data_IF_376788114087
#
_entry.id   IF_376788114087
#
_cell.length_a   1.000
_cell.length_b   1.000
_cell.length_c   1.000
_cell.angle_alpha   90.00
_cell.angle_beta   90.00
_cell.angle_gamma   90.00
#
_symmetry.space_group_name_H-M   'P 1'
#
loop_
_entity.id
_entity.type
_entity.pdbx_description
1 polymer ?
#
# COMPACT_ATOMS: atom_id res chain seq x y z
N UNK A 1 -92.70 -17.35 -10.25
CA UNK A 1 -92.47 -18.73 -9.67
C UNK A 1 -90.93 -19.05 -9.92
N UNK A 2 -90.25 -17.64 -10.57
CA UNK A 2 -88.81 -18.40 -11.55
C UNK A 2 -87.78 -17.86 -10.32
N UNK A 3 -88.03 -16.83 -9.50
CA UNK A 3 -86.88 -16.54 -8.40
C UNK A 3 -86.87 -17.47 -7.37
N UNK A 4 -87.92 -18.15 -6.90
CA UNK A 4 -87.65 -19.21 -5.61
C UNK A 4 -86.71 -20.72 -6.32
N UNK A 5 -86.44 -21.06 -8.07
CA UNK A 5 -85.84 -21.81 -8.42
C UNK A 5 -84.12 -21.63 -8.94
N UNK A 6 -84.06 -20.38 -8.76
CA UNK A 6 -82.77 -19.51 -8.90
C UNK A 6 -81.71 -19.80 -7.30
N UNK A 7 -82.65 -19.28 -6.59
CA UNK A 7 -82.08 -19.37 -5.04
C UNK A 7 -81.87 -21.02 -4.38
N UNK A 8 -82.56 -21.80 -4.53
CA UNK A 8 -82.52 -23.27 -4.27
C UNK A 8 -81.49 -23.93 -5.24
N UNK A 9 -81.09 -23.34 -6.48
CA UNK A 9 -79.95 -24.20 -7.23
C UNK A 9 -78.42 -23.84 -6.66
N UNK A 10 -79.06 -22.10 -6.48
CA UNK A 10 -77.47 -21.21 -5.57
C UNK A 10 -77.18 -22.42 -4.35
N UNK A 11 -78.29 -22.37 -3.63
CA UNK A 11 -77.99 -23.16 -2.10
C UNK A 11 -77.29 -24.39 -2.33
N UNK A 12 -77.76 -25.11 -3.55
CA UNK A 12 -77.62 -26.53 -3.22
C UNK A 12 -76.09 -26.88 -3.95
N UNK A 13 -75.67 -25.50 -5.03
CA UNK A 13 -74.30 -25.19 -5.63
C UNK A 13 -72.88 -25.26 -4.25
N UNK A 14 -73.66 -24.29 -3.80
CA UNK A 14 -72.87 -23.97 -2.27
C UNK A 14 -72.47 -24.98 -1.10
N UNK A 15 -73.76 -25.70 -0.78
CA UNK A 15 -73.65 -27.13 0.12
C UNK A 15 -73.00 -28.34 -0.54
N UNK A 16 -72.84 -28.68 -1.76
CA UNK A 16 -72.03 -29.51 -2.34
C UNK A 16 -70.01 -28.65 -2.98
N UNK A 17 -69.94 -27.82 -2.93
CA UNK A 17 -68.77 -26.76 -2.65
C UNK A 17 -67.88 -27.11 -1.33
N UNK A 18 -69.11 -27.15 0.03
CA UNK A 18 -68.47 -27.46 1.10
C UNK A 18 -68.27 -28.69 1.53
N UNK A 19 -68.78 -30.04 1.07
CA UNK A 19 -68.51 -31.54 1.15
C UNK A 19 -67.59 -31.38 0.31
N UNK A 20 -66.60 -31.27 -0.43
CA UNK A 20 -65.61 -31.20 -1.33
C UNK A 20 -64.52 -30.86 -1.01
N UNK A 21 -64.10 -30.62 0.55
CA UNK A 21 -62.66 -30.40 0.35
C UNK A 21 -63.03 -31.53 1.55
N UNK A 22 -61.32 -32.26 0.96
CA UNK A 22 -60.73 -32.94 1.97
C UNK A 22 -59.92 -32.43 2.95
N UNK A 23 -60.21 -32.10 3.94
CA UNK A 23 -59.28 -31.58 5.06
C UNK A 23 -58.16 -32.02 5.07
N UNK A 24 -57.23 -31.81 3.98
CA UNK A 24 -56.36 -32.70 3.92
C UNK A 24 -55.18 -31.62 4.93
N UNK A 25 -55.83 -32.03 6.50
CA UNK A 25 -54.05 -32.03 7.08
C UNK A 25 -52.79 -32.62 6.55
N UNK A 26 -52.25 -30.90 6.18
CA UNK A 26 -50.50 -31.70 6.20
C UNK A 26 -49.92 -32.35 6.65
N UNK A 27 -50.44 -33.51 5.85
CA UNK A 27 -49.15 -34.97 5.75
C UNK A 27 -47.92 -34.04 5.98
N UNK A 28 -47.42 -33.97 7.07
CA UNK A 28 -46.42 -34.14 7.50
C UNK A 28 -45.42 -35.37 7.05
N UNK A 29 -45.87 -35.43 5.71
CA UNK A 29 -45.17 -37.37 4.73
C UNK A 29 -43.50 -37.27 5.81
N UNK A 30 -43.68 -38.48 7.29
CA UNK A 30 -42.86 -38.84 7.99
C UNK A 30 -41.60 -39.03 6.89
N UNK A 31 -40.49 -38.85 6.59
CA UNK A 31 -39.73 -39.04 5.69
C UNK A 31 -38.85 -39.94 6.46
N UNK A 32 -38.58 -41.77 5.92
CA UNK A 32 -38.20 -42.26 6.64
C UNK A 32 -36.68 -42.01 6.74
N UNK A 33 -35.67 -42.75 7.94
CA UNK A 33 -34.95 -42.05 8.23
C UNK A 33 -33.49 -42.29 6.82
N UNK A 34 -33.74 -43.37 5.67
CA UNK A 34 -33.22 -43.73 4.89
C UNK A 34 -33.33 -41.99 3.86
N UNK A 35 -34.21 -41.81 3.27
CA UNK A 35 -34.65 -40.76 3.00
C UNK A 35 -34.39 -39.26 2.99
N UNK A 36 -33.77 -39.44 4.00
CA UNK A 36 -33.47 -38.19 5.15
C UNK A 36 -31.85 -38.38 4.98
N UNK A 37 -31.06 -38.94 4.86
CA UNK A 37 -29.85 -39.58 4.82
C UNK A 37 -29.46 -39.16 3.21
N UNK A 38 -30.33 -39.74 2.27
CA UNK A 38 -30.21 -39.39 1.03
C UNK A 38 -30.22 -38.23 0.52
N UNK A 39 -31.15 -37.24 1.08
CA UNK A 39 -31.27 -35.84 0.93
C UNK A 39 -30.25 -35.13 1.27
N UNK A 40 -29.71 -35.78 2.44
CA UNK A 40 -28.31 -35.04 3.24
C UNK A 40 -27.01 -35.31 2.54
N UNK A 41 -27.01 -36.32 1.93
CA UNK A 41 -26.19 -36.77 0.71
C UNK A 41 -26.30 -35.94 -0.37
N UNK A 42 -27.10 -35.56 -0.85
CA UNK A 42 -27.30 -35.37 -2.46
C UNK A 42 -27.00 -33.09 -1.96
N UNK A 43 -27.47 -33.11 -0.28
CA UNK A 43 -27.28 -31.71 -0.61
C UNK A 43 -26.03 -31.29 -0.23
N UNK A 44 -25.03 -31.93 0.90
CA UNK A 44 -23.66 -32.32 0.77
C UNK A 44 -23.09 -32.01 -0.36
N UNK A 45 -23.11 -32.94 -1.58
CA UNK A 45 -22.84 -32.95 -2.54
C UNK A 45 -22.65 -31.14 -3.55
N UNK A 46 -24.36 -31.11 -3.73
CA UNK A 46 -24.10 -29.68 -3.69
C UNK A 46 -23.48 -28.77 -3.54
N UNK A 47 -23.04 -28.62 -1.83
CA UNK A 47 -22.21 -27.52 -1.08
C UNK A 47 -21.19 -28.02 -1.56
N UNK A 48 -20.28 -28.96 -1.85
CA UNK A 48 -18.92 -29.23 -2.33
C UNK A 48 -18.67 -28.66 -3.70
N UNK A 49 -19.71 -28.63 -4.58
CA UNK A 49 -19.69 -27.84 -5.70
C UNK A 49 -19.81 -26.43 -5.62
N UNK A 50 -20.14 -25.66 -4.62
CA UNK A 50 -20.44 -24.33 -4.54
C UNK A 50 -19.63 -23.59 -3.63
N UNK A 51 -18.88 -24.56 -3.15
CA UNK A 51 -17.49 -24.32 -2.05
C UNK A 51 -16.36 -24.15 -2.71
N UNK A 52 -16.18 -25.13 -3.19
CA UNK A 52 -14.98 -25.21 -4.23
C UNK A 52 -14.80 -24.07 -5.49
N UNK A 53 -15.89 -24.15 -5.73
CA UNK A 53 -16.09 -23.02 -6.83
C UNK A 53 -15.79 -21.17 -6.31
N UNK A 54 -16.34 -21.23 -5.14
CA UNK A 54 -16.81 -19.72 -4.43
C UNK A 54 -15.21 -19.54 -3.31
N UNK A 55 -15.03 -20.98 -2.62
CA UNK A 55 -13.39 -20.87 -1.72
C UNK A 55 -12.40 -20.49 -2.07
N UNK A 56 -12.50 -21.53 -3.40
CA UNK A 56 -11.01 -21.84 -4.41
C UNK A 56 -10.63 -20.43 -4.68
N UNK A 57 -11.57 -19.72 -5.38
CA UNK A 57 -11.01 -18.29 -5.95
C UNK A 57 -10.35 -17.34 -4.93
N UNK A 58 -10.90 -17.66 -3.49
CA UNK A 58 -10.47 -16.70 -2.70
C UNK A 58 -9.40 -17.44 -1.98
N UNK A 59 -8.85 -18.64 -1.62
CA UNK A 59 -7.86 -19.03 -1.15
C UNK A 59 -6.39 -19.56 -1.68
N UNK A 60 -6.55 -19.60 -3.15
CA UNK A 60 -5.20 -20.52 -4.04
C UNK A 60 -4.47 -19.28 -3.58
N UNK A 61 -4.07 -17.72 -2.81
CA UNK A 61 -2.80 -16.55 -2.67
C UNK A 61 -2.84 -16.89 -1.70
N UNK A 62 -2.94 -17.21 -0.21
CA UNK A 62 -3.43 -16.96 0.94
C UNK A 62 -2.44 -18.23 2.14
N UNK A 63 -1.64 -17.52 2.77
CA UNK A 63 -0.79 -18.21 3.91
C UNK A 63 -2.26 -18.73 5.07
N UNK A 64 -1.97 -20.31 5.40
CA UNK A 64 -2.52 -20.91 6.47
C UNK A 64 -2.37 -20.54 7.95
N UNK A 65 -1.49 -19.80 8.23
CA UNK A 65 -1.08 -19.87 9.62
C UNK A 65 -1.19 -18.03 9.75
N UNK A 66 -2.86 -17.27 9.84
CA UNK A 66 -3.37 -16.36 10.47
C UNK A 66 -3.49 -16.25 12.10
N UNK A 67 -3.34 -17.46 12.54
CA UNK A 67 -3.86 -17.57 14.04
C UNK A 67 -2.56 -17.49 14.65
N UNK A 68 -1.54 -17.39 14.54
CA UNK A 68 -0.22 -17.33 15.36
C UNK A 68 0.59 -15.85 15.05
N UNK A 69 -0.37 -15.15 13.96
CA UNK A 69 0.77 -13.58 13.68
C UNK A 69 0.72 -13.03 15.08
N UNK A 70 1.72 -12.70 16.10
CA UNK A 70 2.18 -11.84 16.43
C UNK A 70 2.47 -10.11 16.38
N UNK A 71 2.17 -9.22 15.95
CA UNK A 71 2.89 -7.88 15.11
C UNK A 71 3.80 -7.82 16.33
N UNK A 72 4.99 -7.31 15.49
CA UNK A 72 6.42 -6.77 16.18
C UNK A 72 5.81 -5.55 16.71
N UNK A 73 6.53 -5.35 17.96
CA UNK A 73 6.15 -3.61 18.54
C UNK A 73 6.59 -2.82 17.45
N UNK A 74 5.26 -1.43 17.59
CA UNK A 74 5.26 -0.52 16.42
C UNK A 74 6.69 0.58 16.53
N UNK A 75 7.32 0.22 17.32
CA UNK A 75 8.87 1.19 17.12
C UNK A 75 9.99 0.60 16.07
N UNK A 76 9.90 -1.17 15.46
CA UNK A 76 10.68 -1.52 14.81
C UNK A 76 9.92 -1.14 13.25
N UNK A 77 8.84 -0.85 12.89
CA UNK A 77 7.87 -0.20 12.06
C UNK A 77 8.54 1.07 11.92
N UNK A 78 8.62 2.42 13.41
CA UNK A 78 8.89 3.53 13.03
C UNK A 78 10.67 3.84 12.65
N UNK A 79 11.14 2.85 13.09
CA UNK A 79 12.57 2.84 12.53
C UNK A 79 12.89 2.76 11.14
N UNK A 80 11.75 1.70 10.48
CA UNK A 80 11.90 1.21 8.86
C UNK A 80 11.65 2.51 8.31
N UNK A 81 10.86 3.29 9.04
CA UNK A 81 10.10 4.70 7.97
C UNK A 81 11.48 5.47 7.56
N UNK A 82 12.33 5.76 8.53
CA UNK A 82 13.56 6.23 8.12
C UNK A 82 14.65 5.58 6.70
N UNK A 83 13.96 4.43 6.42
CA UNK A 83 15.24 4.06 5.38
C UNK A 83 14.30 3.99 3.99
N UNK A 84 12.94 4.62 4.11
CA UNK A 84 12.31 4.98 2.86
C UNK A 84 12.80 5.86 1.78
N UNK A 85 12.18 5.95 1.11
CA UNK A 85 13.11 6.68 -0.37
C UNK A 85 12.65 8.04 -0.55
N UNK A 86 11.50 8.48 -0.20
CA UNK A 86 10.74 9.79 0.10
C UNK A 86 11.85 10.62 1.23
N UNK A 87 11.83 10.00 2.39
CA UNK A 87 12.85 10.36 3.79
C UNK A 87 14.46 10.91 3.43
N UNK A 88 14.71 9.15 2.46
CA UNK A 88 16.43 9.69 2.45
C UNK A 88 16.31 11.00 0.90
N UNK A 89 15.34 11.09 0.24
CA UNK A 89 15.53 12.45 -0.44
C UNK A 89 15.25 13.56 0.31
N UNK A 90 14.42 14.09 1.19
CA UNK A 90 14.33 15.10 1.91
C UNK A 90 15.53 15.14 2.60
N UNK A 91 16.57 13.71 3.34
CA UNK A 91 17.49 13.94 4.23
C UNK A 91 18.84 14.68 2.98
N UNK A 92 18.82 13.88 1.83
CA UNK A 92 19.94 13.98 0.87
C UNK A 92 19.52 15.79 0.51
N UNK A 93 18.41 16.33 0.18
CA UNK A 93 18.18 17.88 0.16
C UNK A 93 19.14 18.44 0.76
N UNK A 94 18.83 18.33 2.31
CA UNK A 94 19.21 18.97 3.88
C UNK A 94 20.41 19.15 3.68
N UNK A 95 21.11 17.51 3.23
CA UNK A 95 23.02 17.64 3.22
C UNK A 95 23.24 18.55 2.01
N UNK A 96 22.69 18.51 0.94
CA UNK A 96 23.21 19.48 -0.27
C UNK A 96 23.10 20.33 0.13
N UNK A 97 21.96 21.11 0.71
CA UNK A 97 22.38 23.00 0.84
C UNK A 97 23.30 22.94 2.13
N UNK A 98 23.46 21.90 3.00
CA UNK A 98 24.62 22.02 4.15
C UNK A 98 25.95 21.85 3.58
N UNK A 99 25.54 21.50 2.08
CA UNK A 99 27.26 20.74 1.80
C UNK A 99 27.27 22.61 0.95
N UNK A 100 26.37 22.94 0.08
CA UNK A 100 26.37 24.55 -0.24
C UNK A 100 26.72 25.78 0.56
N UNK A 101 26.67 25.36 1.62
CA UNK A 101 26.79 26.21 3.07
C UNK A 101 27.99 26.49 2.96
N UNK A 102 28.75 25.03 3.70
CA UNK A 102 30.68 24.71 4.06
C UNK A 102 30.86 25.25 2.62
N UNK A 103 30.52 24.79 1.44
CA UNK A 103 31.65 25.67 0.15
C UNK A 103 31.49 27.24 -0.04
N UNK A 104 30.24 27.86 0.39
CA UNK A 104 30.27 29.13 0.68
C UNK A 104 30.96 29.73 1.65
N UNK A 105 30.92 28.88 3.15
CA UNK A 105 31.84 29.26 3.97
C UNK A 105 33.40 28.93 4.03
N UNK A 106 33.60 27.89 2.85
CA UNK A 106 35.43 27.88 2.18
C UNK A 106 35.51 28.71 0.90
N UNK A 107 34.61 29.68 0.67
CA UNK A 107 34.59 30.29 -0.81
C UNK A 107 35.55 31.45 -1.05
N UNK A 108 35.88 31.74 0.64
CA UNK A 108 37.43 32.69 0.14
C UNK A 108 38.38 32.47 0.24
N UNK A 109 38.76 31.03 -0.45
CA UNK A 109 40.06 30.51 -0.30
C UNK A 109 40.29 30.41 -2.05
N UNK A 110 38.59 31.23 -3.03
CA UNK A 110 39.20 31.15 -4.36
C UNK A 110 39.43 32.99 -4.85
N UNK A 111 39.88 33.66 -3.85
CA UNK A 111 40.37 34.90 -3.81
C UNK A 111 41.48 34.62 -3.61
N UNK A 112 42.34 33.36 -3.50
CA UNK A 112 43.96 32.87 -3.48
C UNK A 112 44.31 32.07 -4.88
N UNK A 113 44.51 32.91 -6.04
CA UNK A 113 44.78 31.76 -7.60
C UNK A 113 46.05 32.01 -7.86
N UNK A 114 46.82 30.79 -7.40
CA UNK A 114 48.20 30.04 -7.91
C UNK A 114 47.64 29.98 -9.49
N UNK A 115 48.45 30.85 -10.35
CA UNK A 115 48.27 30.65 -11.88
C UNK A 115 49.82 30.07 -12.50
N UNK A 116 50.04 28.98 -12.59
CA UNK A 116 51.34 28.64 -13.60
C UNK A 116 51.13 28.42 -15.08
N UNK A 117 52.01 29.07 -15.72
CA UNK A 117 51.74 28.67 -17.52
C UNK A 117 53.18 28.55 -17.80
N UNK A 118 53.36 27.42 -18.69
CA UNK A 118 54.55 27.61 -19.50
C UNK A 118 53.69 27.02 -21.08
N UNK A 119 54.31 27.97 -21.52
CA UNK A 119 54.31 28.11 -23.31
C UNK A 119 55.46 28.05 -24.39
N UNK A 120 55.25 27.50 -25.08
CA UNK A 120 56.95 27.41 -25.54
C UNK A 120 56.48 27.41 -27.58
N UNK A 121 56.78 28.55 -27.93
CA UNK A 121 56.28 28.94 -29.17
C UNK A 121 57.66 29.29 -29.76
N UNK A 122 57.27 29.52 -31.44
CA UNK A 122 58.26 30.48 -32.12
C UNK A 122 57.65 31.87 -32.10
N UNK A 123 58.00 32.71 -31.74
CA UNK A 123 58.11 34.50 -32.23
C UNK A 123 58.60 35.06 -33.02
N UNK A 124 57.73 35.98 -33.65
CA UNK A 124 58.27 36.48 -35.16
C UNK A 124 57.86 37.81 -34.84
N UNK A 125 59.23 38.53 -34.37
CA UNK A 125 59.17 39.84 -34.84
C UNK A 125 59.10 40.33 -35.84
N UNK A 126 57.91 41.44 -36.65
CA UNK A 126 58.76 42.03 -37.70
C UNK A 126 58.72 43.41 -37.38
N UNK A 127 59.92 43.94 -36.94
CA UNK A 127 61.01 45.11 -36.65
C UNK A 127 60.48 45.85 -38.35
N UNK A 128 60.05 47.20 -38.10
CA UNK A 128 59.96 47.96 -39.54
C UNK A 128 60.84 49.11 -38.58
N UNK A 129 61.96 49.36 -38.86
CA UNK A 129 63.04 50.68 -38.92
C UNK A 129 62.53 51.15 -39.65
N UNK A 130 62.47 52.60 -39.69
CA UNK A 130 62.91 53.74 -40.76
C UNK A 130 63.00 54.66 -40.34
N UNK A 131 64.19 55.53 -40.68
CA UNK A 131 64.82 56.40 -40.40
C UNK A 131 64.81 57.94 -41.83
N UNK A 132 64.71 59.03 -41.92
CA UNK A 132 64.20 59.79 -43.26
C UNK A 132 65.50 59.76 -44.15
N UNK A 133 66.41 59.18 -43.82
CA UNK A 133 67.29 58.67 -45.27
C UNK A 133 67.47 57.49 -45.53
N UNK A 134 66.27 56.25 -45.19
CA UNK A 134 66.88 54.88 -45.63
C UNK A 134 65.63 54.01 -45.76
N UNK A 135 65.65 53.48 -47.25
CA UNK A 135 64.36 52.90 -47.10
C UNK A 135 63.88 51.61 -46.44
N UNK A 136 63.17 51.70 -46.35
CA UNK A 136 62.24 50.87 -45.30
C UNK A 136 62.58 48.93 -46.21
N UNK A 137 63.44 48.61 -44.58
CA UNK A 137 63.33 47.13 -44.81
C UNK A 137 62.79 46.29 -44.04
N UNK A 138 61.82 45.15 -44.16
CA UNK A 138 61.12 44.24 -42.68
C UNK A 138 62.12 43.60 -42.74
N UNK A 139 62.71 43.66 -41.08
CA UNK A 139 63.26 42.20 -40.50
C UNK A 139 62.75 41.57 -39.58
N UNK A 140 62.79 39.92 -40.29
CA UNK A 140 61.91 39.29 -39.54
C UNK A 140 62.59 38.62 -38.73
N UNK A 141 62.94 38.59 -37.24
CA UNK A 141 63.95 37.66 -36.49
C UNK A 141 62.63 36.81 -35.99
N UNK A 142 63.16 35.91 -36.54
CA UNK A 142 62.27 33.99 -35.71
C UNK A 142 63.10 33.65 -34.15
N UNK A 143 62.50 33.95 -33.35
CA UNK A 143 63.51 32.91 -32.11
C UNK A 143 62.36 32.43 -31.71
N UNK A 144 62.90 30.85 -31.17
CA UNK A 144 62.46 30.11 -30.42
C UNK A 144 62.07 30.63 -28.81
N UNK A 145 61.01 30.79 -28.30
CA UNK A 145 61.35 31.92 -26.80
C UNK A 145 60.26 30.58 -25.86
N UNK A 146 61.12 30.50 -24.88
CA UNK A 146 60.34 29.30 -23.91
C UNK A 146 59.89 30.21 -22.78
N UNK A 147 58.01 30.44 -22.67
CA UNK A 147 58.04 31.32 -21.72
C UNK A 147 57.57 31.04 -20.68
N UNK A 148 57.97 31.03 -19.46
CA UNK A 148 57.28 30.75 -18.30
C UNK A 148 57.00 31.51 -16.97
N UNK A 149 55.73 31.42 -17.29
CA UNK A 149 54.95 32.92 -16.03
C UNK A 149 54.33 32.01 -14.91
N UNK A 150 55.30 31.81 -13.87
CA UNK A 150 54.51 31.52 -12.19
C UNK A 150 54.20 32.97 -11.78
N UNK A 151 52.89 32.88 -11.61
CA UNK A 151 52.22 34.35 -10.73
C UNK A 151 50.89 33.85 -9.53
N UNK A 152 51.05 34.27 -8.27
CA UNK A 152 50.30 34.26 -7.37
C UNK A 152 49.50 35.77 -8.07
N UNK A 153 48.02 35.44 -8.33
CA UNK A 153 47.14 37.10 -7.98
C UNK A 153 46.07 36.84 -6.65
N UNK A 154 45.90 38.00 -6.02
CA UNK A 154 44.46 37.58 -5.45
C UNK A 154 43.82 38.92 -5.89
N UNK A 155 42.39 38.31 -5.92
CA UNK A 155 41.34 38.85 -6.68
C UNK A 155 40.70 39.10 -5.48
N UNK A 156 40.04 40.56 -5.09
CA UNK A 156 38.95 40.48 -3.83
C UNK A 156 38.57 40.98 -4.81
N UNK A 157 36.53 40.32 -4.63
CA UNK A 157 35.09 41.11 -5.08
C UNK A 157 35.03 41.71 -4.13
N UNK A 158 34.97 43.01 -3.73
CA UNK A 158 34.34 43.45 -2.68
C UNK A 158 32.32 43.31 -2.24
N UNK A 159 32.29 43.41 -3.64
CA UNK A 159 30.76 43.20 -3.92
C UNK A 159 29.95 41.71 -3.02
N UNK A 160 31.38 40.48 -3.38
CA UNK A 160 30.82 39.22 -2.84
C UNK A 160 31.67 39.42 -0.73
N UNK A 161 32.43 40.36 -0.69
CA UNK A 161 32.36 40.42 0.87
C UNK A 161 31.73 40.75 1.48
N UNK A 162 30.86 42.06 0.78
CA UNK A 162 29.85 42.64 1.76
C UNK A 162 28.52 41.77 1.67
N UNK A 163 28.34 40.90 0.89
CA UNK A 163 26.75 40.52 0.65
C UNK A 163 26.99 38.91 1.19
N UNK A 164 28.54 38.09 1.78
CA UNK A 164 28.37 37.17 1.87
C UNK A 164 28.15 36.56 3.89
N UNK A 165 27.81 37.42 4.50
CA UNK A 165 26.84 37.26 5.93
C UNK A 165 25.03 36.77 5.52
N UNK A 166 25.03 38.29 4.38
CA UNK A 166 23.27 37.67 4.09
C UNK A 166 23.33 36.70 3.38
N UNK A 167 23.99 35.96 2.52
CA UNK A 167 23.97 34.90 1.45
C UNK A 167 24.46 33.43 2.81
N UNK A 168 25.23 33.53 3.73
CA UNK A 168 25.02 32.61 4.90
C UNK A 168 23.89 32.53 5.46
N UNK A 169 23.09 33.86 5.82
CA UNK A 169 21.95 34.01 6.54
C UNK A 169 20.77 33.02 5.61
N UNK A 170 20.75 33.31 4.61
CA UNK A 170 19.55 32.68 3.73
C UNK A 170 19.87 31.04 3.35
N UNK A 171 21.20 31.22 3.49
CA UNK A 171 21.59 28.92 3.04
C UNK A 171 20.96 28.77 4.95
N UNK A 172 21.25 29.26 5.85
CA UNK A 172 20.99 28.98 7.49
C UNK A 172 19.37 28.71 6.91
N UNK A 173 18.36 29.54 6.73
CA UNK A 173 16.98 29.54 6.68
C UNK A 173 16.33 28.56 5.57
N UNK A 174 17.55 28.56 4.61
CA UNK A 174 16.68 27.38 3.62
C UNK A 174 17.12 25.75 3.93
N UNK A 175 18.57 25.49 4.92
CA UNK A 175 18.35 24.78 5.86
C UNK A 175 17.01 24.60 6.32
N UNK A 176 17.12 25.09 7.33
CA UNK A 176 16.01 25.52 8.48
C UNK A 176 14.39 24.94 7.48
N UNK A 177 14.17 25.21 6.45
CA UNK A 177 13.03 24.83 5.94
C UNK A 177 12.90 23.72 5.62
N UNK A 178 14.07 23.62 4.71
CA UNK A 178 14.17 21.43 4.58
C UNK A 178 14.21 20.79 5.56
N UNK A 179 14.74 21.65 6.83
CA UNK A 179 14.54 20.07 7.81
C UNK A 179 13.01 20.52 8.28
N UNK A 180 12.28 21.43 8.59
CA UNK A 180 11.24 21.13 8.93
C UNK A 180 10.19 20.65 8.01
N UNK A 181 10.67 20.97 6.44
CA UNK A 181 10.16 19.43 5.47
C UNK A 181 10.15 18.30 5.16
N UNK A 182 11.44 17.82 5.90
CA UNK A 182 11.97 16.69 6.27
C UNK A 182 11.08 16.02 7.32
N UNK A 183 11.29 16.73 8.38
CA UNK A 183 10.36 16.40 9.65
C UNK A 183 9.02 16.45 9.47
N UNK A 184 8.29 17.35 8.76
CA UNK A 184 6.81 16.76 8.26
C UNK A 184 6.28 15.62 7.35
N UNK A 185 7.73 15.05 7.00
CA UNK A 185 7.46 13.84 5.30
C UNK A 185 7.96 13.10 6.35
N UNK A 186 8.76 13.11 7.63
CA UNK A 186 9.01 12.12 8.63
C UNK A 186 7.50 11.41 9.52
N UNK A 187 6.98 12.68 9.81
CA UNK A 187 5.95 12.91 10.59
C UNK A 187 4.82 11.96 9.43
N UNK A 188 4.54 12.48 8.65
CA UNK A 188 3.36 12.10 8.16
C UNK A 188 3.15 10.44 7.86
N UNK A 189 4.69 10.44 7.23
CA UNK A 189 5.18 8.55 7.48
C UNK A 189 4.76 8.01 8.63
N UNK A 190 4.96 8.31 9.26
CA UNK A 190 4.98 7.62 11.20
C UNK A 190 3.46 7.54 11.24
N UNK A 191 2.57 8.84 10.94
CA UNK A 191 0.77 8.94 10.77
C UNK A 191 0.29 7.54 10.51
N UNK A 192 0.75 7.55 9.09
CA UNK A 192 0.85 6.44 7.89
C UNK A 192 0.68 4.87 8.40
N UNK A 193 1.86 4.40 8.88
CA UNK A 193 2.71 3.17 9.71
C UNK A 193 1.60 3.58 10.83
N UNK A 194 1.37 3.90 11.52
CA UNK A 194 0.44 3.79 12.83
C UNK A 194 -0.60 3.79 12.42
N UNK A 195 -1.88 4.21 11.32
CA UNK A 195 -2.44 3.93 10.75
C UNK A 195 -2.76 2.34 10.65
N UNK A 196 -2.02 2.36 9.29
CA UNK A 196 -2.26 1.19 8.88
C UNK A 196 -1.90 -0.18 10.17
N UNK A 197 -1.32 0.21 10.92
CA UNK A 197 -0.47 -1.14 12.51
C UNK A 197 -1.92 -1.20 13.05
N UNK A 198 -2.56 -0.04 13.26
CA UNK A 198 -4.06 0.69 14.13
C UNK A 198 -4.93 -0.89 13.39
N UNK A 199 -4.94 -0.38 12.30
CA UNK A 199 -5.84 -1.37 10.70
C UNK A 199 -5.66 -2.86 11.46
N UNK A 200 -4.65 -3.17 10.82
CA UNK A 200 -3.93 -4.63 11.20
C UNK A 200 -4.72 -5.07 12.22
N UNK A 201 -4.22 -4.12 13.40
CA UNK A 201 -4.79 -4.88 14.80
C UNK A 201 -6.56 -4.78 15.12
N UNK A 202 -6.51 -4.24 14.39
CA UNK A 202 -8.40 -4.13 14.44
C UNK A 202 -9.02 -5.46 13.42
N UNK A 203 -8.19 -5.55 12.62
CA UNK A 203 -8.60 -6.95 11.21
C UNK A 203 -8.23 -8.11 12.09
N UNK A 204 -7.53 -8.35 13.04
CA UNK A 204 -6.72 -9.10 13.76
C UNK A 204 -7.83 -9.66 15.00
N UNK A 205 -9.06 -8.96 15.56
CA UNK A 205 -9.61 -8.74 16.59
C UNK A 205 -11.04 -9.33 15.83
N UNK A 206 -10.93 -8.33 14.75
CA UNK A 206 -12.16 -8.61 13.65
C UNK A 206 -12.35 -10.53 13.20
N UNK A 207 -11.17 -10.88 12.74
CA UNK A 207 -11.11 -12.38 12.58
C UNK A 207 -11.02 -13.19 13.19
N UNK A 208 -10.92 -13.06 14.26
CA UNK A 208 -10.67 -13.84 15.38
C UNK A 208 -12.34 -14.33 15.82
N UNK A 209 -12.89 -13.20 16.07
CA UNK A 209 -14.34 -13.00 16.40
C UNK A 209 -15.25 -13.65 15.61
N UNK A 210 -14.51 -13.53 14.07
CA UNK A 210 -15.55 -14.21 13.22
C UNK A 210 -14.51 -15.60 12.64
N UNK A 211 -13.81 -16.18 13.47
CA UNK A 211 -13.07 -17.59 13.33
C UNK A 211 -13.98 -17.90 14.11
N UNK A 212 -14.14 -17.82 15.45
CA UNK A 212 -14.67 -18.28 16.48
C UNK A 212 -15.90 -18.24 16.41
N UNK A 213 -17.09 -17.27 15.81
CA UNK A 213 -18.61 -17.73 15.08
C UNK A 213 -18.63 -18.55 13.55
N UNK A 214 -17.75 -19.13 13.21
CA UNK A 214 -17.54 -19.94 11.70
C UNK A 214 -17.53 -21.40 12.72
N UNK A 215 -16.57 -21.28 13.46
CA UNK A 215 -16.34 -23.17 14.11
C UNK A 215 -17.51 -22.92 15.20
N UNK A 216 -18.32 -22.02 15.46
CA UNK A 216 -19.59 -22.20 16.31
C UNK A 216 -20.64 -22.31 15.19
N UNK A 217 -21.04 -21.83 14.23
CA UNK A 217 -21.81 -22.80 13.14
C UNK A 217 -21.43 -23.96 13.04
N UNK A 218 -20.51 -24.31 12.98
CA UNK A 218 -19.76 -25.22 11.92
C UNK A 218 -20.36 -26.61 12.87
N UNK A 219 -20.13 -26.44 14.44
CA UNK A 219 -20.18 -27.20 15.15
C UNK A 219 -22.06 -27.16 15.20
N UNK A 220 -22.94 -26.13 15.32
CA UNK A 220 -24.11 -26.23 14.88
C UNK A 220 -24.54 -26.85 13.96
N UNK A 221 -24.15 -27.05 13.08
CA UNK A 221 -24.63 -27.45 11.72
C UNK A 221 -24.33 -29.21 11.84
N UNK A 222 -23.18 -29.87 12.67
CA UNK A 222 -23.22 -31.03 12.69
C UNK A 222 -24.33 -31.40 13.63
N UNK A 223 -24.53 -30.48 15.27
CA UNK A 223 -26.26 -31.22 15.79
C UNK A 223 -27.12 -30.90 14.62
N UNK A 224 -27.80 -29.86 14.33
CA UNK A 224 -28.29 -29.98 13.44
C UNK A 224 -28.63 -31.01 12.09
N UNK A 225 -27.64 -31.14 11.64
CA UNK A 225 -27.41 -32.27 10.74
C UNK A 225 -28.06 -33.77 11.66
N UNK A 226 -27.47 -33.97 12.71
CA UNK A 226 -27.77 -35.03 13.54
C UNK A 226 -29.56 -35.33 13.97
N UNK A 227 -29.94 -34.03 14.71
CA UNK A 227 -31.51 -33.69 14.84
C UNK A 227 -32.20 -34.12 13.49
N UNK A 228 -31.67 -33.75 12.23
CA UNK A 228 -32.59 -34.12 10.79
C UNK A 228 -32.53 -35.55 10.81
N UNK A 229 -31.63 -36.25 10.84
CA UNK A 229 -31.58 -37.62 10.62
C UNK A 229 -32.74 -38.38 11.69
N UNK A 230 -32.56 -37.30 12.92
CA UNK A 230 -33.42 -38.19 14.19
C UNK A 230 -34.92 -37.55 14.22
N UNK A 231 -35.33 -36.91 13.27
CA UNK A 231 -36.60 -36.56 12.89
C UNK A 231 -37.20 -35.26 13.82
N UNK A 232 -36.22 -34.68 14.40
CA UNK A 232 -36.77 -34.14 15.65
C UNK A 232 -36.64 -32.35 14.98
N UNK A 233 -36.03 -32.15 13.44
CA UNK A 233 -36.15 -31.19 12.86
C UNK A 233 -36.16 -30.83 11.41
N UNK A 234 -36.89 -30.30 10.99
CA UNK A 234 -37.31 -30.07 9.38
C UNK A 234 -36.46 -29.98 8.17
N UNK A 235 -36.93 -29.88 7.22
CA UNK A 235 -35.64 -29.74 5.99
C UNK A 235 -35.81 -28.37 6.13
N UNK A 236 -36.26 -27.02 6.32
CA UNK A 236 -36.25 -25.99 6.31
C UNK A 236 -35.34 -25.04 7.26
N UNK A 237 -35.51 -25.85 8.54
CA UNK A 237 -34.75 -25.35 9.75
C UNK A 237 -33.21 -25.89 9.77
N UNK A 238 -32.75 -26.51 8.66
CA UNK A 238 -31.52 -27.28 7.96
C UNK A 238 -31.62 -26.63 7.71
N UNK A 239 -31.77 -26.14 6.22
CA UNK A 239 -31.20 -24.90 5.01
C UNK A 239 -31.27 -23.78 5.76
N UNK A 240 -31.97 -23.62 7.09
CA UNK A 240 -31.30 -22.25 7.19
C UNK A 240 -30.58 -22.24 8.33
N UNK A 241 -30.12 -23.27 8.85
CA UNK A 241 -28.97 -23.41 9.83
C UNK A 241 -27.58 -23.52 8.76
N UNK A 242 -27.97 -24.37 7.77
CA UNK A 242 -26.83 -24.36 6.44
C UNK A 242 -26.57 -23.04 6.00
N UNK A 243 -27.39 -22.17 5.73
CA UNK A 243 -27.25 -20.13 5.06
C UNK A 243 -26.95 -19.49 6.23
N UNK A 244 -26.98 -20.05 7.99
CA UNK A 244 -26.24 -19.30 8.59
C UNK A 244 -24.48 -19.98 8.79
N UNK A 245 -24.24 -20.84 8.33
CA UNK A 245 -23.03 -21.33 8.33
C UNK A 245 -22.35 -20.74 7.40
N UNK A 246 -22.78 -20.97 6.24
CA UNK A 246 -22.15 -20.52 4.60
C UNK A 246 -22.18 -18.89 4.86
N UNK A 247 -22.86 -18.04 5.20
CA UNK A 247 -22.81 -16.74 6.11
C UNK A 247 -21.70 -16.81 6.86
N UNK A 248 -21.57 -17.13 7.74
CA UNK A 248 -20.48 -17.13 8.50
C UNK A 248 -18.86 -17.45 8.00
N UNK A 249 -18.54 -18.35 7.25
CA UNK A 249 -17.84 -18.88 6.69
C UNK A 249 -17.05 -17.85 5.73
N UNK A 250 -18.09 -17.24 4.53
CA UNK A 250 -17.82 -16.23 3.57
C UNK A 250 -17.32 -14.93 4.39
N UNK A 251 -18.19 -14.72 6.03
CA UNK A 251 -18.09 -13.60 6.33
C UNK A 251 -16.45 -13.77 7.11
N UNK A 252 -15.81 -14.94 7.46
CA UNK A 252 -14.77 -15.51 8.15
C UNK A 252 -13.77 -14.87 6.72
N UNK A 253 -13.63 -15.66 5.59
CA UNK A 253 -13.25 -15.29 4.48
C UNK A 253 -12.29 -14.32 3.87
N UNK A 254 -13.99 -13.04 4.31
CA UNK A 254 -13.59 -11.72 3.77
C UNK A 254 -12.69 -11.60 4.65
N UNK A 255 -13.10 -11.49 5.77
CA UNK A 255 -11.78 -10.71 7.12
C UNK A 255 -10.04 -11.00 6.67
N UNK A 256 -10.13 -12.54 6.19
CA UNK A 256 -9.09 -12.85 6.05
C UNK A 256 -8.24 -12.33 4.95
N UNK A 257 -9.48 -11.79 4.04
CA UNK A 257 -8.85 -11.04 2.44
C UNK A 257 -8.37 -9.29 3.40
N UNK A 258 -9.57 -9.00 4.06
CA UNK A 258 -9.57 -8.19 5.02
C UNK A 258 -8.24 -7.92 5.62
N UNK A 259 -7.64 -8.64 6.75
CA UNK A 259 -6.64 -8.66 7.11
C UNK A 259 -5.14 -8.60 6.33
N UNK A 260 -4.89 -9.89 5.23
CA UNK A 260 -3.95 -9.58 4.29
C UNK A 260 -3.72 -8.38 3.73
N UNK A 261 -4.84 -7.56 3.32
CA UNK A 261 -4.70 -6.25 2.31
C UNK A 261 -3.91 -5.43 3.00
N UNK A 262 -4.57 -5.33 4.89
CA UNK A 262 -3.67 -4.43 6.20
C UNK A 262 -2.56 -4.47 5.88
N UNK A 263 -1.90 -5.98 6.06
CA UNK A 263 -0.61 -6.11 6.09
C UNK A 263 0.11 -6.02 5.61
N UNK A 264 -0.19 -6.29 3.67
CA UNK A 264 0.64 -5.98 3.01
C UNK A 264 0.39 -4.70 2.70
N UNK A 265 -0.22 -3.52 3.30
CA UNK A 265 0.09 -2.49 3.13
C UNK A 265 0.87 -2.04 4.71
N UNK A 266 0.96 -2.43 5.26
CA UNK A 266 2.36 -2.18 6.62
C UNK A 266 3.51 -2.37 5.80
N UNK A 267 3.69 -3.74 5.07
CA UNK A 267 4.54 -4.12 4.54
C UNK A 267 5.16 -3.19 3.46
N UNK A 268 4.40 -2.59 2.85
CA UNK A 268 4.62 -1.69 1.48
C UNK A 268 5.28 -0.35 2.19
N UNK A 269 5.12 -0.06 3.14
CA UNK A 269 5.09 1.31 4.46
C UNK A 269 6.16 1.34 4.78
N UNK A 270 6.66 0.12 5.09
CA UNK A 270 7.68 0.11 6.30
C UNK A 270 8.78 -1.22 5.63
N UNK A 271 8.54 -1.36 4.26
CA UNK A 271 9.79 -2.70 3.72
C UNK A 271 10.08 -3.65 4.96
N UNK A 272 9.65 -3.67 6.16
CA UNK A 272 9.56 -5.01 7.11
C UNK A 272 8.38 -5.99 6.66
N UNK A 273 9.10 -7.22 6.18
CA UNK A 273 8.47 -8.72 5.64
C UNK A 273 7.53 -8.91 7.59
N UNK A 274 6.12 -8.69 7.62
CA UNK A 274 5.50 -9.31 8.80
C UNK A 274 5.16 -10.88 8.23
N UNK A 275 4.96 -11.27 7.65
CA UNK A 275 4.81 -12.42 6.70
C UNK A 275 6.33 -13.21 6.06
N UNK A 276 6.12 -14.36 6.89
CA UNK A 276 7.26 -14.78 6.11
C UNK A 276 7.37 -15.77 5.03
N UNK A 277 6.90 -15.48 4.10
CA UNK A 277 7.18 -16.23 2.95
C UNK A 277 7.83 -17.92 3.49
N UNK A 278 7.32 -18.96 3.07
CA UNK A 278 7.84 -20.50 3.65
C UNK A 278 9.01 -20.31 2.09
#
# INVERSE_FOLDING_TARGET
>A
MIKRYITSIIYSVILLGLLGVPLSVAAQQELTREERIKILEALKAEDEKTNISTVGLITSSMPTEIDKLELPPLSVFLDAVIENATVKRAQSQVEQVRNQYRLQKRNWWNYFRFNGNYSYGRYNVIGNASDEFTPMYQTTMSSAQHNFNVGASVGISLGELFNRPLKLKDYRYQIEQLQYSQEEVMEQRKLRVLEAYNAVTEQLATIKAKAESAALYNAQMKISENNFIQGTIDIISLSLERARRSGAVVSYEQARVALHNSIVLLEMLTNVKVIKDK
#
